data_IF_129652409097
#
_entry.id   IF_129652409097
#
_cell.length_a   1.000
_cell.length_b   1.000
_cell.length_c   1.000
_cell.angle_alpha   90.00
_cell.angle_beta   90.00
_cell.angle_gamma   90.00
#
_symmetry.space_group_name_H-M   'P 1'
#
loop_
_entity.id
_entity.type
_entity.pdbx_description
1 polymer ?
#
# COMPACT_ATOMS: atom_id res chain seq x y z
N UNK A 1 -6.05 -22.74 36.97
CA UNK A 1 -6.40 -20.97 37.53
C UNK A 1 -5.30 -20.57 36.02
N UNK A 2 -5.48 -20.43 35.14
CA UNK A 2 -3.98 -20.01 34.15
C UNK A 2 -4.50 -18.64 33.55
N UNK A 3 -3.42 -17.62 34.72
CA UNK A 3 -3.59 -16.22 34.07
C UNK A 3 -3.87 -15.67 32.81
N UNK A 4 -4.83 -14.73 32.68
CA UNK A 4 -4.85 -14.43 31.48
C UNK A 4 -3.76 -13.86 31.20
N UNK A 5 -2.61 -13.57 30.49
CA UNK A 5 -1.83 -13.33 29.77
C UNK A 5 -2.21 -11.79 29.47
N UNK A 6 -2.42 -10.62 30.10
CA UNK A 6 -2.56 -9.14 29.76
C UNK A 6 -1.39 -9.06 28.79
N UNK A 7 -1.48 -9.13 27.34
CA UNK A 7 -0.69 -8.91 26.36
C UNK A 7 -0.39 -7.21 27.11
N UNK A 8 1.09 -7.04 27.88
CA UNK A 8 1.36 -5.72 28.04
C UNK A 8 1.48 -5.51 26.01
N UNK A 9 0.99 -4.28 25.82
CA UNK A 9 1.83 -3.26 24.73
C UNK A 9 2.80 -2.01 25.24
N UNK A 10 3.64 -1.91 24.40
CA UNK A 10 4.32 -1.03 24.28
C UNK A 10 4.22 0.30 23.53
N UNK A 11 3.85 1.66 23.99
CA UNK A 11 3.86 2.63 23.09
C UNK A 11 5.02 2.60 21.60
N UNK A 12 5.28 3.39 21.01
CA UNK A 12 6.12 3.15 19.69
C UNK A 12 7.27 3.53 19.90
N UNK A 13 7.34 4.77 20.65
CA UNK A 13 8.55 5.45 20.67
C UNK A 13 9.34 4.59 22.08
N UNK A 14 8.97 3.55 23.01
CA UNK A 14 9.20 2.21 23.57
C UNK A 14 9.87 1.10 23.07
N UNK A 15 9.15 0.59 22.47
CA UNK A 15 9.22 -0.25 21.77
C UNK A 15 10.74 -0.18 20.31
N UNK A 16 10.51 1.58 19.75
CA UNK A 16 11.53 1.47 18.98
C UNK A 16 13.08 1.92 19.45
N UNK A 17 12.89 2.04 20.83
CA UNK A 17 14.13 2.02 22.14
C UNK A 17 14.58 0.27 22.22
N UNK A 18 13.72 -0.30 22.54
CA UNK A 18 14.10 -1.52 22.67
C UNK A 18 14.80 -2.12 21.80
N UNK A 19 13.68 -2.20 20.71
CA UNK A 19 13.99 -2.94 19.05
C UNK A 19 15.53 -2.61 18.49
N UNK A 20 16.06 -0.97 19.03
CA UNK A 20 17.39 -0.54 18.88
C UNK A 20 17.24 0.58 17.47
N UNK A 21 15.86 0.30 17.28
CA UNK A 21 15.61 1.01 15.99
C UNK A 21 15.36 2.46 15.76
N UNK A 22 15.78 3.37 14.87
CA UNK A 22 15.61 4.82 15.08
C UNK A 22 14.15 5.28 14.33
N UNK A 23 13.72 5.92 14.51
CA UNK A 23 12.22 6.51 14.27
C UNK A 23 11.91 5.89 12.98
N UNK A 24 12.54 6.35 11.90
CA UNK A 24 12.33 6.06 10.25
C UNK A 24 12.26 4.64 10.01
N UNK A 25 13.21 3.78 10.41
CA UNK A 25 13.73 2.69 10.62
C UNK A 25 12.54 1.80 11.26
N UNK A 26 12.02 2.27 12.65
CA UNK A 26 10.58 1.40 13.44
C UNK A 26 9.03 2.07 12.28
N UNK A 27 8.86 2.94 12.02
CA UNK A 27 8.37 3.39 11.08
C UNK A 27 8.37 2.49 9.84
N UNK A 28 9.13 1.96 9.61
CA UNK A 28 9.56 1.42 8.09
C UNK A 28 9.24 0.08 8.31
N UNK A 29 9.18 -0.19 9.69
CA UNK A 29 9.60 -1.84 10.06
C UNK A 29 8.16 -2.28 10.38
N UNK A 30 7.73 -1.57 10.65
CA UNK A 30 5.83 -1.68 11.32
C UNK A 30 5.24 -1.75 9.67
N UNK A 31 5.22 -0.77 8.37
CA UNK A 31 5.21 -0.21 7.44
C UNK A 31 5.18 -2.00 6.83
N UNK A 32 6.14 -2.36 6.49
CA UNK A 32 6.39 -3.42 6.27
C UNK A 32 6.09 -4.86 6.74
N UNK A 33 5.52 -4.91 7.87
CA UNK A 33 5.06 -5.86 8.78
C UNK A 33 5.78 -6.74 9.18
N UNK A 34 7.15 -6.02 9.68
CA UNK A 34 8.51 -6.73 10.35
C UNK A 34 8.24 -6.71 11.66
N UNK A 35 7.35 -5.91 11.95
CA UNK A 35 7.01 -5.43 13.53
C UNK A 35 5.64 -5.69 13.32
N UNK A 36 4.91 -6.71 14.15
CA UNK A 36 3.57 -6.67 14.31
C UNK A 36 3.18 -5.38 15.45
N UNK A 37 1.76 -4.67 15.32
CA UNK A 37 1.59 -4.14 15.99
C UNK A 37 -0.27 -4.31 15.90
N UNK A 38 -0.99 -3.69 17.34
CA UNK A 38 -1.96 -3.60 17.76
C UNK A 38 -2.71 -2.40 17.69
N UNK A 39 -3.88 -1.97 17.31
CA UNK A 39 -4.33 -0.87 17.13
C UNK A 39 -4.30 -0.14 15.85
N UNK A 40 -5.29 0.52 14.87
CA UNK A 40 -5.57 0.68 13.61
C UNK A 40 -4.35 1.87 13.67
N UNK A 41 -3.65 1.74 12.27
CA UNK A 41 -2.84 3.01 11.62
C UNK A 41 -2.93 4.19 11.73
N UNK A 42 -4.36 4.90 11.59
CA UNK A 42 -4.50 6.58 12.10
C UNK A 42 -5.15 6.39 13.17
N UNK A 43 -5.39 5.50 13.93
CA UNK A 43 -5.69 6.14 15.82
C UNK A 43 -4.85 6.54 16.49
N UNK A 44 -3.25 6.82 16.14
CA UNK A 44 -2.24 7.58 16.66
C UNK A 44 -2.12 6.46 17.90
N UNK A 45 -2.88 5.09 18.22
CA UNK A 45 -2.58 4.60 19.41
C UNK A 45 -2.33 3.39 18.56
N UNK A 46 -1.28 3.29 17.91
CA UNK A 46 -0.36 1.90 17.52
C UNK A 46 0.31 1.44 18.58
N UNK A 47 0.06 0.39 19.01
CA UNK A 47 1.06 -0.46 19.98
C UNK A 47 1.43 -1.68 19.85
N UNK A 48 2.93 -2.14 20.25
CA UNK A 48 3.88 -3.73 20.07
C UNK A 48 3.46 -3.58 20.92
N UNK A 49 2.73 -4.89 20.66
CA UNK A 49 2.96 -6.85 22.11
C UNK A 49 3.97 -6.63 22.34
N UNK A 50 4.44 -7.11 23.93
CA UNK A 50 5.84 -7.07 24.50
C UNK A 50 6.47 -8.55 24.10
N UNK A 51 5.55 -9.49 23.58
CA UNK A 51 6.04 -10.96 23.26
C UNK A 51 6.59 -9.99 21.93
N UNK A 52 6.01 -9.40 21.27
CA UNK A 52 6.17 -9.05 19.75
C UNK A 52 7.64 -8.51 19.67
N UNK A 53 8.49 -7.62 20.82
CA UNK A 53 9.85 -6.82 20.63
C UNK A 53 10.70 -8.56 21.27
N UNK A 54 10.37 -9.39 22.38
CA UNK A 54 11.09 -10.40 22.77
C UNK A 54 11.37 -11.30 21.46
N UNK A 55 10.46 -11.37 21.26
CA UNK A 55 10.35 -12.61 19.74
C UNK A 55 11.28 -12.11 18.59
N UNK A 56 11.56 -10.42 18.81
CA UNK A 56 12.55 -10.12 17.61
C UNK A 56 13.94 -9.84 17.82
N UNK A 57 13.91 -9.23 19.94
CA UNK A 57 15.25 -9.30 20.33
C UNK A 57 15.83 -10.94 20.36
N UNK A 58 15.18 -11.69 20.68
CA UNK A 58 15.53 -13.41 20.94
C UNK A 58 16.04 -13.98 19.20
N UNK A 59 15.80 -12.65 18.10
CA UNK A 59 15.85 -13.66 16.97
C UNK A 59 17.51 -13.43 16.28
N UNK A 60 17.98 -14.17 16.14
CA UNK A 60 19.44 -14.32 15.48
C UNK A 60 19.90 -13.25 14.81
N UNK A 61 21.05 -12.55 14.97
CA UNK A 61 21.49 -11.51 14.28
C UNK A 61 20.93 -9.86 15.21
N UNK A 62 20.12 -10.00 16.12
CA UNK A 62 19.07 -8.97 16.53
C UNK A 62 20.55 -7.86 16.95
N UNK A 63 20.76 -6.69 16.63
CA UNK A 63 19.58 -5.60 16.03
C UNK A 63 19.82 -5.61 14.27
N UNK A 64 21.10 -5.89 14.31
CA UNK A 64 21.38 -5.74 12.80
C UNK A 64 20.34 -6.34 11.48
N UNK A 65 20.19 -7.79 11.86
CA UNK A 65 19.15 -9.03 11.05
C UNK A 65 17.90 -7.50 10.99
N UNK A 66 17.53 -7.24 11.88
CA UNK A 66 16.32 -6.21 11.36
C UNK A 66 16.51 -4.62 11.35
N UNK A 67 17.53 -4.36 10.90
CA UNK A 67 17.90 -3.19 11.02
C UNK A 67 17.89 -3.11 9.03
N UNK A 68 19.05 -4.47 9.04
CA UNK A 68 19.17 -5.12 7.44
C UNK A 68 17.91 -4.55 6.58
N UNK A 69 16.74 -5.32 6.95
CA UNK A 69 15.38 -5.17 6.38
C UNK A 69 14.36 -4.33 6.46
N UNK A 70 15.13 -3.12 7.32
CA UNK A 70 14.84 -1.65 6.72
C UNK A 70 15.73 -1.06 6.38
N UNK A 71 16.87 -1.30 5.73
CA UNK A 71 17.68 -0.53 5.60
C UNK A 71 17.57 0.03 4.20
N UNK A 72 17.54 1.48 3.84
CA UNK A 72 16.90 2.42 2.79
C UNK A 72 18.18 2.70 2.39
N UNK A 73 18.23 3.49 1.03
CA UNK A 73 19.76 3.80 0.53
C UNK A 73 19.13 4.60 -0.14
N UNK A 74 20.06 5.95 -0.69
CA UNK A 74 19.76 6.46 -2.26
C UNK A 74 20.25 6.07 -3.38
N UNK A 75 20.12 7.13 -4.16
CA UNK A 75 20.62 6.94 -5.58
C UNK A 75 21.98 5.87 -5.75
N UNK A 76 23.30 6.99 -5.41
CA UNK A 76 24.82 6.57 -5.57
C UNK A 76 24.32 5.02 -4.67
N UNK A 77 24.47 4.81 -3.50
CA UNK A 77 24.71 3.37 -2.75
C UNK A 77 23.55 2.47 -3.52
N UNK A 78 22.22 2.60 -3.69
CA UNK A 78 21.73 1.67 -4.84
C UNK A 78 21.93 1.63 -5.91
N UNK A 79 22.55 2.37 -6.58
CA UNK A 79 23.29 1.89 -8.42
C UNK A 79 24.54 0.80 -7.66
N UNK A 80 25.36 0.99 -6.78
CA UNK A 80 26.10 0.28 -6.36
C UNK A 80 26.15 -0.97 -5.83
N UNK A 81 24.92 -1.13 -4.79
CA UNK A 81 24.20 -2.70 -5.06
C UNK A 81 23.51 -3.12 -5.76
N UNK A 82 23.36 -2.65 -7.05
CA UNK A 82 22.63 -3.05 -8.19
C UNK A 82 23.87 -3.68 -9.21
N UNK A 83 24.99 -3.03 -8.63
CA UNK A 83 26.39 -3.11 -9.87
C UNK A 83 25.79 -2.27 -11.03
N UNK A 84 25.35 -0.92 -11.44
CA UNK A 84 25.05 -0.34 -12.24
C UNK A 84 25.41 1.41 -12.28
N UNK A 85 25.36 2.00 -13.22
CA UNK A 85 25.95 3.31 -13.41
C UNK A 85 24.73 4.68 -12.51
N UNK A 86 24.74 5.34 -11.57
CA UNK A 86 23.86 6.01 -11.06
C UNK A 86 22.67 7.00 -11.97
N UNK A 87 23.02 7.15 -13.14
CA UNK A 87 22.28 7.42 -14.39
C UNK A 87 21.79 6.37 -14.91
N UNK A 88 21.71 5.25 -14.85
CA UNK A 88 20.96 3.67 -15.04
C UNK A 88 19.98 3.67 -14.07
N UNK A 89 20.29 3.56 -12.84
CA UNK A 89 19.76 3.63 -11.57
C UNK A 89 18.70 4.45 -11.76
N UNK A 90 18.82 5.77 -11.66
CA UNK A 90 17.48 6.54 -12.36
C UNK A 90 16.45 6.60 -13.10
N UNK A 91 17.12 6.16 -14.31
CA UNK A 91 16.30 5.94 -15.30
C UNK A 91 15.31 4.38 -14.87
N UNK A 92 15.84 3.63 -14.44
CA UNK A 92 14.79 2.46 -14.21
C UNK A 92 13.50 2.43 -13.19
N UNK A 93 14.29 3.96 -12.16
CA UNK A 93 13.27 4.59 -11.00
C UNK A 93 12.48 5.23 -11.74
N UNK A 94 12.56 5.87 -12.61
CA UNK A 94 11.59 7.49 -13.08
C UNK A 94 10.36 6.40 -14.04
N UNK A 95 10.93 5.31 -14.77
CA UNK A 95 10.37 4.19 -15.42
C UNK A 95 9.51 3.23 -14.77
N UNK A 96 9.43 3.46 -13.23
CA UNK A 96 8.96 2.75 -12.11
C UNK A 96 8.98 1.15 -12.33
N UNK A 97 10.49 0.98 -12.63
CA UNK A 97 10.77 -0.52 -12.19
C UNK A 97 11.18 -0.43 -10.85
N UNK A 98 11.72 0.48 -10.05
CA UNK A 98 12.24 0.59 -8.87
C UNK A 98 11.29 1.82 -7.85
N UNK A 99 10.75 1.07 -6.81
CA UNK A 99 9.79 1.83 -6.21
C UNK A 99 10.06 1.88 -4.87
N UNK A 100 10.48 3.88 -4.74
CA UNK A 100 10.75 4.08 -3.58
C UNK A 100 10.18 3.74 -2.30
N UNK A 101 10.69 3.76 -0.88
CA UNK A 101 9.98 3.39 0.23
C UNK A 101 9.53 4.84 0.65
N UNK A 102 10.39 5.55 0.34
CA UNK A 102 10.78 7.16 1.47
C UNK A 102 11.01 8.45 0.39
N UNK A 103 11.24 9.54 0.73
CA UNK A 103 11.50 10.60 0.21
C UNK A 103 11.77 11.30 1.79
N UNK A 104 12.37 12.66 0.99
CA UNK A 104 12.57 13.94 2.10
C UNK A 104 13.32 15.02 1.18
N UNK A 105 12.56 15.79 1.77
CA UNK A 105 13.67 17.27 1.00
C UNK A 105 14.79 17.62 1.54
N UNK A 106 16.06 17.98 0.79
CA UNK A 106 16.76 18.37 0.88
C UNK A 106 16.41 19.78 1.79
N UNK A 107 17.91 20.37 2.08
CA UNK A 107 18.07 21.82 2.48
C UNK A 107 17.99 22.71 1.13
N UNK A 108 18.29 22.14 -0.16
CA UNK A 108 17.92 22.86 -1.04
C UNK A 108 16.70 22.44 -1.99
N UNK A 109 15.68 22.18 -1.12
CA UNK A 109 14.10 21.44 -1.72
C UNK A 109 13.98 20.30 -2.76
N UNK A 110 15.76 19.78 -2.78
CA UNK A 110 15.39 18.72 -3.88
C UNK A 110 14.98 17.71 -2.92
N UNK A 111 14.09 16.83 -3.91
CA UNK A 111 13.45 15.21 -3.37
C UNK A 111 14.68 14.50 -3.21
N UNK A 112 14.77 13.95 -2.12
CA UNK A 112 15.40 12.68 -2.08
C UNK A 112 14.93 11.49 -2.03
N UNK A 113 15.16 10.64 -2.92
CA UNK A 113 14.35 9.03 -2.99
C UNK A 113 15.22 8.07 -2.56
N UNK A 114 14.30 7.37 -1.25
CA UNK A 114 15.07 6.36 -0.57
C UNK A 114 14.35 4.84 -1.22
N UNK A 115 15.44 4.22 -1.22
CA UNK A 115 14.94 2.39 -1.65
C UNK A 115 15.15 1.56 -0.42
N UNK A 116 14.38 0.74 -0.39
CA UNK A 116 14.90 -0.62 0.48
C UNK A 116 15.68 -1.36 -0.19
N UNK A 117 17.12 -1.49 0.60
CA UNK A 117 18.46 -2.26 -0.01
C UNK A 117 17.65 -3.67 -0.25
N UNK A 118 17.23 -4.59 0.23
CA UNK A 118 16.42 -5.72 0.22
C UNK A 118 16.23 -6.12 -0.95
N UNK A 119 15.03 -5.34 -1.89
CA UNK A 119 14.07 -5.10 -2.55
C UNK A 119 15.16 -4.90 -3.87
N UNK A 120 16.29 -3.96 -4.11
CA UNK A 120 17.28 -3.77 -5.08
C UNK A 120 18.05 -5.09 -5.53
N UNK A 121 18.50 -5.41 -4.11
CA UNK A 121 18.97 -6.78 -4.72
C UNK A 121 18.50 -7.82 -4.85
N UNK A 122 16.93 -8.22 -4.52
CA UNK A 122 16.01 -9.17 -5.02
C UNK A 122 15.34 -8.57 -6.33
N UNK A 123 15.82 -7.70 -6.91
CA UNK A 123 15.66 -7.39 -8.24
C UNK A 123 16.41 -7.33 -8.98
N UNK A 124 17.92 -7.42 -8.69
CA UNK A 124 18.94 -7.19 -9.50
C UNK A 124 19.51 -9.00 -9.56
N UNK A 125 18.86 -9.44 -8.78
CA UNK A 125 18.86 -11.08 -8.90
C UNK A 125 17.95 -12.18 -9.73
N UNK A 126 17.12 -11.44 -9.29
CA UNK A 126 15.16 -11.63 -10.61
C UNK A 126 15.47 -11.50 -11.70
N UNK A 127 15.84 -10.16 -12.08
CA UNK A 127 16.04 -9.84 -13.84
C UNK A 127 17.47 -9.20 -14.16
N UNK A 128 18.39 -10.02 -14.35
CA UNK A 128 19.68 -9.85 -14.38
C UNK A 128 20.17 -9.20 -15.75
N UNK A 129 19.21 -9.14 -16.94
CA UNK A 129 19.25 -8.73 -18.11
C UNK A 129 18.60 -7.28 -18.21
N UNK A 130 17.55 -6.99 -16.96
CA UNK A 130 17.77 -5.21 -16.75
C UNK A 130 18.86 -4.26 -16.50
N UNK A 131 19.63 -4.60 -15.94
CA UNK A 131 20.66 -3.77 -15.24
C UNK A 131 21.75 -3.90 -16.63
N UNK A 132 21.83 -4.59 -17.39
CA UNK A 132 22.74 -4.91 -18.67
C UNK A 132 22.49 -4.34 -20.18
N UNK A 133 20.57 -4.64 -20.00
CA UNK A 133 20.22 -4.74 -21.61
C UNK A 133 19.85 -3.18 -21.84
N UNK A 134 18.85 -3.14 -22.86
CA UNK A 134 18.16 -2.04 -23.53
C UNK A 134 16.52 -2.03 -22.49
N UNK A 135 16.09 -1.02 -21.94
CA UNK A 135 15.06 -0.89 -21.36
C UNK A 135 13.74 -0.96 -21.67
N UNK A 136 12.99 -2.16 -21.22
CA UNK A 136 11.74 -1.92 -22.51
C UNK A 136 10.79 -1.22 -21.84
N UNK A 137 10.42 -0.74 -23.50
CA UNK A 137 9.51 0.12 -23.35
C UNK A 137 8.65 0.13 -22.32
N UNK A 138 8.29 1.48 -21.48
CA UNK A 138 7.33 1.30 -20.01
C UNK A 138 6.06 0.70 -20.51
N UNK A 139 5.87 -0.59 -19.26
CA UNK A 139 4.86 -0.95 -18.99
C UNK A 139 4.30 -0.64 -17.77
N UNK A 140 3.09 -0.40 -17.94
CA UNK A 140 2.81 -0.51 -16.55
C UNK A 140 2.75 -2.07 -16.31
N UNK A 141 3.18 -2.58 -15.41
CA UNK A 141 3.34 -3.57 -14.55
C UNK A 141 1.97 -3.95 -13.99
N UNK A 142 1.00 -4.04 -15.11
CA UNK A 142 -0.22 -4.88 -14.49
C UNK A 142 -0.75 -6.59 -14.75
N UNK A 143 -0.27 -7.41 -13.36
CA UNK A 143 -1.02 -8.83 -13.43
C UNK A 143 0.23 -9.65 -13.31
N UNK A 144 -0.16 -10.73 -12.72
CA UNK A 144 0.82 -11.97 -12.54
C UNK A 144 1.37 -11.97 -13.92
N UNK A 145 2.35 -12.58 -13.92
CA UNK A 145 3.00 -13.38 -14.98
C UNK A 145 2.87 -14.94 -14.95
N UNK A 146 1.92 -15.11 -15.49
CA UNK A 146 1.58 -16.84 -15.79
C UNK A 146 3.17 -17.28 -16.10
N UNK A 147 3.08 -19.08 -15.44
CA UNK A 147 4.33 -19.44 -15.82
C UNK A 147 4.15 -20.02 -17.05
N UNK A 148 5.63 -20.39 -17.17
CA UNK A 148 5.82 -20.44 -18.66
C UNK A 148 5.88 -21.89 -18.95
N UNK A 149 5.12 -22.59 -19.24
CA UNK A 149 4.62 -23.94 -19.44
C UNK A 149 5.10 -24.26 -20.95
N UNK A 150 6.11 -25.06 -20.93
CA UNK A 150 6.98 -25.62 -21.89
C UNK A 150 5.85 -26.53 -22.98
N UNK A 151 5.86 -26.13 -24.27
CA UNK A 151 4.90 -26.59 -25.30
C UNK A 151 5.77 -26.59 -26.50
N UNK A 152 6.55 -28.03 -26.92
CA UNK A 152 7.20 -28.37 -28.32
C UNK A 152 6.49 -28.60 -29.20
N UNK A 153 6.59 -28.39 -30.45
CA UNK A 153 6.49 -28.60 -31.68
C UNK A 153 5.34 -28.08 -32.51
N UNK A 154 5.70 -28.04 -33.90
CA UNK A 154 4.46 -27.08 -35.20
C UNK A 154 5.49 -26.74 -35.98
N UNK A 155 6.18 -26.79 -36.71
CA UNK A 155 7.01 -26.75 -37.93
C UNK A 155 6.54 -25.96 -39.23
N UNK A 156 7.16 -24.68 -39.50
CA UNK A 156 6.71 -23.99 -40.33
C UNK A 156 7.75 -23.08 -40.99
N UNK A 157 8.56 -23.30 -42.07
CA UNK A 157 9.23 -22.90 -43.12
C UNK A 157 8.94 -21.18 -43.32
N UNK A 158 10.11 -20.19 -43.76
CA UNK A 158 9.41 -18.72 -44.65
C UNK A 158 10.30 -17.65 -43.94
N UNK A 159 11.26 -17.72 -45.05
CA UNK A 159 12.37 -16.64 -45.43
C UNK A 159 12.64 -15.59 -44.73
N UNK A 160 14.32 -15.04 -44.21
CA UNK A 160 15.02 -14.17 -44.34
C UNK A 160 14.80 -13.21 -45.13
N UNK A 161 14.48 -11.77 -45.43
CA UNK A 161 15.82 -10.89 -45.25
C UNK A 161 16.36 -10.14 -44.55
N UNK A 162 17.23 -9.70 -44.99
CA UNK A 162 18.61 -8.43 -44.60
C UNK A 162 17.69 -7.26 -44.72
N UNK A 163 17.81 -6.70 -43.43
CA UNK A 163 17.49 -5.23 -43.93
C UNK A 163 18.27 -4.47 -42.63
N UNK A 164 19.62 -3.35 -43.15
CA UNK A 164 19.89 -2.60 -42.30
C UNK A 164 19.05 -1.35 -41.99
N UNK A 165 18.58 -1.40 -40.46
CA UNK A 165 18.04 -0.13 -40.28
C UNK A 165 19.04 0.47 -39.02
N UNK A 166 19.61 1.53 -39.89
CA UNK A 166 20.43 3.05 -39.09
C UNK A 166 19.66 3.05 -38.13
N UNK A 167 20.39 2.91 -36.89
CA UNK A 167 20.62 3.74 -35.72
C UNK A 167 20.22 5.26 -35.93
N UNK A 168 18.75 5.32 -35.67
CA UNK A 168 18.07 6.47 -35.10
C UNK A 168 17.86 6.24 -33.45
N UNK A 169 18.81 7.45 -33.16
CA UNK A 169 18.88 8.03 -31.88
C UNK A 169 17.22 8.49 -31.41
N UNK A 170 16.57 7.59 -31.08
CA UNK A 170 15.29 8.35 -30.74
C UNK A 170 15.40 8.85 -30.08
N UNK A 171 14.62 10.55 -30.12
CA UNK A 171 14.61 11.86 -28.94
C UNK A 171 13.72 10.53 -27.80
N UNK A 172 14.13 10.42 -26.80
CA UNK A 172 13.21 9.90 -25.77
C UNK A 172 12.39 11.22 -25.15
N UNK A 173 11.23 11.50 -25.41
CA UNK A 173 10.56 11.81 -24.50
C UNK A 173 10.55 11.72 -23.16
N UNK A 174 10.86 12.96 -22.60
CA UNK A 174 11.67 12.63 -20.85
C UNK A 174 10.18 11.62 -20.27
N UNK A 175 10.67 10.30 -20.23
CA UNK A 175 9.80 9.56 -19.72
C UNK A 175 9.32 10.11 -18.15
N UNK A 176 7.98 10.56 -18.51
CA UNK A 176 7.54 10.28 -16.99
C UNK A 176 7.89 10.10 -15.80
N UNK A 177 8.07 10.48 -15.03
CA UNK A 177 8.91 10.29 -13.68
C UNK A 177 8.11 9.67 -12.46
N UNK A 178 7.82 8.42 -13.03
CA UNK A 178 6.58 7.48 -12.41
C UNK A 178 6.86 7.16 -10.82
N UNK A 179 8.29 7.99 -10.38
CA UNK A 179 8.38 7.91 -8.64
C UNK A 179 7.43 8.37 -7.83
N UNK A 180 6.82 9.56 -7.89
CA UNK A 180 5.86 10.16 -6.63
C UNK A 180 4.58 9.16 -6.94
N UNK A 181 4.18 9.05 -7.94
CA UNK A 181 3.04 7.79 -8.28
C UNK A 181 2.97 6.38 -7.41
N UNK A 182 4.39 5.50 -8.17
CA UNK A 182 4.15 4.48 -7.36
C UNK A 182 4.33 4.44 -5.91
N UNK A 183 5.17 5.69 -5.54
CA UNK A 183 5.05 6.05 -3.67
C UNK A 183 3.82 5.89 -3.05
N UNK A 184 2.84 6.67 -3.53
CA UNK A 184 2.04 7.12 -3.32
C UNK A 184 1.22 5.35 -3.34
N UNK A 185 1.30 5.14 -4.86
CA UNK A 185 0.57 3.32 -4.73
C UNK A 185 1.51 2.65 -3.82
N UNK A 186 2.43 2.10 -3.11
CA UNK A 186 2.64 1.54 -2.23
C UNK A 186 2.28 2.16 -0.83
N UNK A 187 2.39 3.50 -0.39
CA UNK A 187 2.29 3.99 0.40
C UNK A 187 0.56 3.40 1.16
N UNK A 188 -0.10 4.10 -0.12
CA UNK A 188 -1.82 3.74 0.00
C UNK A 188 -2.09 1.99 0.38
N UNK A 189 -1.42 1.31 -0.28
CA UNK A 189 -1.66 0.24 -0.31
C UNK A 189 -0.91 -0.54 1.21
N UNK A 190 0.08 -0.22 1.87
CA UNK A 190 0.41 -0.33 2.75
C UNK A 190 -0.51 0.30 4.07
N UNK A 191 -1.19 1.52 4.11
CA UNK A 191 -2.27 1.98 4.99
C UNK A 191 -3.31 0.84 4.90
N UNK A 192 -3.67 1.03 3.50
CA UNK A 192 -4.88 -0.18 3.35
C UNK A 192 -4.66 -1.34 3.70
N UNK A 193 -3.79 -1.82 3.79
CA UNK A 193 -3.69 -3.07 4.39
C UNK A 193 -3.49 -3.16 6.24
N UNK A 194 -2.71 -2.07 6.56
CA UNK A 194 -3.38 -2.20 8.14
C UNK A 194 -4.36 -1.28 8.65
N UNK A 195 -5.52 -0.86 7.92
CA UNK A 195 -6.66 -0.69 8.53
C UNK A 195 -8.00 -1.36 8.01
N UNK A 196 -8.30 -1.93 9.03
CA UNK A 196 -9.91 -2.81 8.36
C UNK A 196 -10.77 -1.57 8.87
N UNK A 197 -10.96 -0.02 9.43
CA UNK A 197 -12.18 0.93 9.31
C UNK A 197 -12.60 1.12 8.15
N UNK A 198 -13.62 1.16 8.06
CA UNK A 198 -14.48 1.48 6.51
C UNK A 198 -14.28 2.75 6.33
N UNK A 199 -14.68 3.81 7.02
CA UNK A 199 -13.86 5.09 6.98
C UNK A 199 -12.63 5.57 6.48
N UNK A 200 -11.56 4.72 7.70
CA UNK A 200 -10.36 5.08 7.89
C UNK A 200 -9.81 4.72 6.23
N UNK A 201 -10.36 3.77 5.71
CA UNK A 201 -9.76 2.89 4.24
C UNK A 201 -10.39 4.31 3.65
N UNK A 202 -11.54 4.76 3.31
CA UNK A 202 -11.77 5.91 2.38
C UNK A 202 -11.30 6.85 2.32
N UNK A 203 -10.87 7.05 3.77
CA UNK A 203 -9.76 8.76 4.10
C UNK A 203 -8.57 8.82 3.80
N UNK A 204 -7.83 7.50 3.68
CA UNK A 204 -6.52 6.77 2.97
C UNK A 204 -6.67 6.77 1.04
N UNK A 205 -7.60 6.48 0.73
CA UNK A 205 -7.82 6.55 -0.85
C UNK A 205 -7.81 7.92 -1.23
N UNK A 206 -8.82 9.00 -0.22
CA UNK A 206 -9.18 10.17 -0.67
C UNK A 206 -7.89 11.18 -0.43
N UNK A 207 -6.90 10.87 0.69
CA UNK A 207 -6.22 11.80 0.88
C UNK A 207 -4.94 12.09 -0.24
N UNK A 208 -4.96 11.53 -1.11
CA UNK A 208 -4.28 12.02 -2.45
C UNK A 208 -4.80 12.71 -3.80
N UNK A 209 -6.36 12.93 -3.73
CA UNK A 209 -7.11 13.36 -4.41
C UNK A 209 -7.40 14.71 -4.10
N UNK A 210 -7.31 15.99 -5.27
CA UNK A 210 -6.92 17.86 -4.66
C UNK A 210 -8.18 17.40 -3.96
N UNK A 211 -8.47 18.76 -3.60
CA UNK A 211 -9.57 18.81 -2.16
C UNK A 211 -11.06 19.78 -3.02
N UNK A 212 -10.77 19.97 -4.36
CA UNK A 212 -11.63 20.32 -5.22
C UNK A 212 -12.40 18.78 -5.80
N UNK A 213 -11.68 17.77 -6.00
CA UNK A 213 -12.05 16.68 -6.89
C UNK A 213 -12.76 16.08 -5.59
N UNK A 214 -12.25 15.85 -4.67
CA UNK A 214 -12.99 15.42 -3.17
C UNK A 214 -13.98 15.95 -2.62
N UNK A 215 -14.29 17.47 -2.65
CA UNK A 215 -15.52 17.65 -2.69
C UNK A 215 -16.38 17.49 -3.34
N UNK A 216 -16.46 17.05 -4.88
CA UNK A 216 -17.25 16.88 -6.13
C UNK A 216 -17.39 15.32 -5.63
N UNK A 217 -16.75 14.24 -5.41
CA UNK A 217 -17.32 13.05 -4.93
C UNK A 217 -17.96 13.17 -3.62
N UNK A 218 -17.76 13.72 -2.55
CA UNK A 218 -18.41 13.70 -1.57
C UNK A 218 -19.09 14.95 -1.21
N UNK A 219 -20.25 15.06 -1.46
CA UNK A 219 -20.99 16.75 -1.42
C UNK A 219 -21.20 17.06 0.11
N UNK A 220 -21.51 15.64 0.90
CA UNK A 220 -22.33 15.73 2.26
C UNK A 220 -21.09 16.15 3.19
N UNK A 221 -20.80 17.53 3.88
CA UNK A 221 -20.06 17.80 4.50
C UNK A 221 -19.44 17.61 5.79
N UNK A 222 -20.22 16.36 6.08
CA UNK A 222 -19.80 15.94 7.48
C UNK A 222 -19.00 14.58 6.95
N UNK A 223 -19.57 13.85 6.28
CA UNK A 223 -18.79 12.88 5.20
C UNK A 223 -17.02 13.26 5.02
N UNK A 224 -17.27 14.90 4.36
CA UNK A 224 -15.69 15.17 4.29
C UNK A 224 -15.34 15.60 5.35
N UNK A 225 -16.13 16.26 6.95
CA UNK A 225 -15.07 16.47 7.65
C UNK A 225 -14.94 15.34 8.44
N UNK A 226 -15.36 14.17 8.49
CA UNK A 226 -15.28 12.50 8.72
C UNK A 226 -13.54 12.33 8.16
N UNK A 227 -13.51 12.25 6.74
CA UNK A 227 -12.57 11.57 5.65
C UNK A 227 -11.21 12.95 6.61
N UNK A 228 -11.83 13.91 6.69
CA UNK A 228 -10.18 15.13 6.91
C UNK A 228 -9.98 14.97 8.56
N UNK A 229 -10.51 14.22 9.11
CA UNK A 229 -10.41 13.83 10.62
C UNK A 229 -9.52 12.39 10.84
N UNK A 230 -9.81 11.58 9.60
CA UNK A 230 -9.24 10.24 9.47
C UNK A 230 -7.82 10.54 8.72
N UNK A 231 -8.01 11.55 8.10
CA UNK A 231 -6.92 11.60 6.75
C UNK A 231 -5.29 11.14 7.01
N UNK A 232 -4.36 10.37 6.61
CA UNK A 232 -3.38 9.34 6.98
C UNK A 232 -2.07 10.86 6.74
N UNK A 233 -0.98 11.13 7.82
CA UNK A 233 -0.05 11.61 7.42
C UNK A 233 0.83 10.37 6.58
N UNK A 234 0.73 10.70 5.27
CA UNK A 234 1.44 10.15 4.07
C UNK A 234 3.43 10.25 3.91
N UNK A 235 3.57 11.45 4.65
CA UNK A 235 4.96 11.82 4.64
C UNK A 235 5.40 12.86 5.97
N UNK A 236 5.60 11.49 7.52
CA UNK A 236 5.91 12.61 8.30
C UNK A 236 7.39 13.65 8.38
N UNK A 237 6.90 14.65 8.60
CA UNK A 237 7.82 15.97 8.40
C UNK A 237 7.54 16.79 7.59
N UNK A 238 6.60 18.03 8.19
CA UNK A 238 6.12 18.66 7.25
C UNK A 238 7.61 20.06 6.53
N UNK A 239 7.74 20.64 5.60
CA UNK A 239 8.68 21.40 5.15
C UNK A 239 8.24 22.51 6.07
N UNK A 240 9.40 23.37 6.67
CA UNK A 240 9.08 24.73 7.29
C UNK A 240 8.61 26.12 6.48
N UNK A 241 9.19 25.60 5.17
CA UNK A 241 9.13 26.80 3.80
C UNK A 241 8.13 26.21 2.99
N UNK A 242 7.44 27.68 2.16
CA UNK A 242 6.50 27.40 1.58
C UNK A 242 6.93 26.97 0.18
N UNK A 243 7.86 27.27 -0.26
CA UNK A 243 8.20 26.59 -1.38
C UNK A 243 8.66 24.93 -0.88
N UNK A 244 8.62 24.45 0.21
CA UNK A 244 9.18 23.07 0.05
C UNK A 244 7.53 22.35 0.27
N UNK A 245 6.56 22.83 0.92
CA UNK A 245 5.18 22.94 0.90
C UNK A 245 4.72 22.83 -0.53
N UNK A 246 4.65 23.13 -1.41
CA UNK A 246 4.34 23.22 -2.62
C UNK A 246 4.77 22.02 -3.02
N UNK A 247 6.22 21.98 -2.94
CA UNK A 247 7.07 20.26 -3.87
C UNK A 247 6.04 19.46 -3.07
N UNK A 248 6.17 19.42 -1.85
CA UNK A 248 5.24 18.01 -0.98
C UNK A 248 3.78 17.96 -1.40
N UNK A 249 3.25 19.30 -1.65
CA UNK A 249 1.72 19.10 -2.68
C UNK A 249 1.63 18.48 -3.61
N UNK A 250 2.84 18.58 -4.51
CA UNK A 250 2.96 17.84 -5.83
C UNK A 250 3.37 16.34 -5.79
N UNK A 251 3.98 15.85 -4.82
CA UNK A 251 4.41 14.41 -4.73
C UNK A 251 3.17 14.28 -3.67
N UNK A 252 2.42 14.06 -2.82
CA UNK A 252 1.45 14.07 -2.06
C UNK A 252 0.10 13.83 -2.92
N UNK A 253 -0.22 14.71 -4.03
CA UNK A 253 -1.53 14.61 -4.16
C UNK A 253 -0.95 13.86 -6.18
N UNK A 254 -2.31 13.11 -6.50
CA UNK A 254 -2.59 12.70 -8.07
C UNK A 254 -2.43 13.71 -8.85
N UNK A 255 -1.83 13.70 -9.82
CA UNK A 255 -2.00 14.50 -11.01
C UNK A 255 -2.07 13.79 -12.55
N UNK A 256 -1.68 12.87 -12.64
CA UNK A 256 -1.92 11.73 -13.55
C UNK A 256 -3.50 11.60 -13.96
N UNK A 257 -3.76 11.77 -15.06
CA UNK A 257 -5.50 11.60 -14.99
C UNK A 257 -5.51 9.92 -14.99
N UNK A 258 -5.55 9.01 -15.24
CA UNK A 258 -5.48 7.46 -14.70
C UNK A 258 -4.93 6.89 -13.45
N UNK A 259 -3.97 7.61 -12.82
CA UNK A 259 -3.85 7.88 -11.02
C UNK A 259 -5.22 8.13 -10.55
N UNK A 260 -5.76 9.87 -10.86
CA UNK A 260 -7.01 10.27 -10.55
C UNK A 260 -8.03 9.51 -10.64
N UNK A 261 -8.37 8.83 -11.81
CA UNK A 261 -9.66 7.95 -12.19
C UNK A 261 -9.75 6.73 -11.17
N UNK A 262 -8.53 6.31 -11.61
CA UNK A 262 -8.31 4.87 -10.21
C UNK A 262 -8.54 5.20 -8.77
N UNK A 263 -8.11 6.55 -8.32
CA UNK A 263 -8.85 7.05 -7.68
C UNK A 263 -10.00 7.14 -7.08
N UNK A 264 -10.66 8.32 -7.88
CA UNK A 264 -11.86 8.14 -7.60
C UNK A 264 -12.63 7.26 -7.52
N UNK A 265 -12.73 6.32 -8.35
CA UNK A 265 -13.53 5.39 -9.15
C UNK A 265 -13.44 4.30 -7.12
N UNK A 266 -11.85 3.96 -6.42
CA UNK A 266 -11.68 3.25 -5.43
C UNK A 266 -12.69 4.26 -4.12
N UNK A 267 -12.43 5.19 -4.04
CA UNK A 267 -12.61 6.31 -3.39
C UNK A 267 -14.33 5.75 -3.35
N UNK A 268 -15.06 5.68 -4.58
CA UNK A 268 -16.44 5.50 -4.67
C UNK A 268 -17.31 4.31 -4.34
N UNK A 269 -16.13 3.28 -3.99
CA UNK A 269 -16.43 1.94 -3.92
C UNK A 269 -16.47 2.15 -2.19
N UNK A 270 -15.32 2.38 -1.51
CA UNK A 270 -15.00 2.35 -0.17
C UNK A 270 -16.08 2.92 0.22
N UNK A 271 -16.56 4.41 0.26
CA UNK A 271 -17.92 5.33 0.80
C UNK A 271 -19.24 4.64 0.86
N UNK A 272 -19.17 3.60 -0.54
CA UNK A 272 -20.67 2.76 -0.23
C UNK A 272 -20.36 1.94 0.49
N UNK A 273 -19.26 1.40 0.96
CA UNK A 273 -19.31 0.41 2.10
C UNK A 273 -19.42 0.99 2.97
N UNK A 274 -18.01 2.06 3.39
CA UNK A 274 -18.62 3.07 4.86
C UNK A 274 -20.25 3.01 5.36
N UNK A 275 -21.13 3.65 4.48
CA UNK A 275 -22.09 4.47 4.30
C UNK A 275 -23.16 3.17 5.08
N UNK A 276 -22.65 2.18 4.43
CA UNK A 276 -23.33 0.55 4.82
C UNK A 276 -22.93 -0.33 6.31
N UNK A 277 -21.67 0.51 6.31
CA UNK A 277 -21.62 -0.34 8.15
C UNK A 277 -21.97 1.18 8.82
N UNK A 278 -21.75 2.52 8.95
CA UNK A 278 -22.08 3.69 9.71
C UNK A 278 -22.38 4.58 9.16
N UNK A 279 -23.25 5.26 8.77
CA UNK A 279 -23.37 6.72 8.76
C UNK A 279 -22.13 7.74 9.52
N UNK A 280 -21.62 9.04 8.47
CA UNK A 280 -20.48 9.58 9.22
C UNK A 280 -21.04 10.11 10.66
N UNK A 281 -20.19 9.81 11.64
CA UNK A 281 -20.41 10.77 12.71
C UNK A 281 -20.93 12.61 12.65
N UNK A 282 -22.69 12.45 12.46
CA UNK A 282 -22.99 13.78 12.79
C UNK A 282 -22.71 14.38 14.31
N UNK A 283 -22.80 16.09 14.23
CA UNK A 283 -22.88 16.37 16.11
C UNK A 283 -24.47 16.22 15.73
N UNK A 284 -24.58 15.07 16.70
CA UNK A 284 -26.04 15.39 17.43
C UNK A 284 -26.61 16.80 17.93
N UNK A 285 -27.54 17.14 17.26
CA UNK A 285 -28.39 18.41 17.53
C UNK A 285 -28.84 17.65 18.89
N UNK A 286 -28.50 17.96 20.18
CA UNK A 286 -29.06 18.89 20.80
C UNK A 286 -29.35 20.55 20.67
N UNK A 287 -30.49 19.92 19.96
CA UNK A 287 -31.14 21.44 20.05
C UNK A 287 -31.10 21.47 22.09
N UNK A 288 -30.59 22.73 22.05
CA UNK A 288 -31.03 23.36 23.39
C UNK A 288 -32.75 23.08 23.93
N UNK A 289 -32.96 22.28 24.80
CA UNK A 289 -34.37 21.86 24.99
C UNK A 289 -34.34 23.48 25.93
N UNK A 290 -35.23 24.27 24.93
CA UNK A 290 -36.08 25.32 25.18
C UNK A 290 -37.38 24.08 25.71
N UNK A 291 -37.29 23.75 27.11
CA UNK A 291 -38.79 23.59 27.98
C UNK A 291 -39.80 25.40 27.77
N UNK A 292 -40.39 25.03 26.70
CA UNK A 292 -41.21 26.05 26.83
C UNK A 292 -42.67 24.97 26.95
N UNK A 293 -42.57 25.02 28.26
CA UNK A 293 -43.87 24.22 28.76
C UNK A 293 -45.03 25.98 28.59
N UNK A 294 -46.27 25.82 27.99
CA UNK A 294 -47.80 26.13 27.68
C UNK A 294 -47.44 26.59 26.30
N UNK A 295 -48.85 26.47 25.66
CA UNK A 295 -50.06 25.75 25.82
C UNK A 295 -50.95 25.86 24.98
N UNK A 296 -52.20 24.42 24.30
CA UNK A 296 -52.32 24.63 23.70
C UNK A 296 -53.59 25.55 23.49
N UNK A 297 -54.23 26.08 22.70
CA UNK A 297 -55.86 26.07 22.53
C UNK A 297 -56.45 26.15 21.41
N UNK A 298 -57.32 24.79 20.64
CA UNK A 298 -57.76 24.62 19.86
C UNK A 298 -58.81 25.51 18.95
N UNK A 299 -59.12 25.27 18.26
CA UNK A 299 -60.13 25.62 17.30
C UNK A 299 -59.47 26.71 15.94
N UNK A 300 -60.12 26.73 14.65
CA UNK A 300 -60.80 25.57 13.98
C UNK A 300 -60.27 26.18 12.31
N UNK A 301 -60.57 25.65 11.44
CA UNK A 301 -60.94 25.45 9.97
C UNK A 301 -60.30 26.72 8.82
N UNK A 302 -59.85 26.03 7.74
CA UNK A 302 -60.83 26.39 6.55
C UNK A 302 -59.88 25.76 5.60
N UNK A 303 -60.57 24.95 4.63
CA UNK A 303 -60.45 24.10 3.24
C UNK A 303 -59.97 24.84 2.41
N UNK A 304 -58.65 24.25 1.19
CA UNK A 304 -59.03 23.84 0.10
C UNK A 304 -57.62 23.17 -0.96
N UNK A 305 -57.92 22.10 -1.42
CA UNK A 305 -58.03 21.45 -2.90
C UNK A 305 -57.28 22.09 -3.43
N UNK A 306 -56.18 21.09 -4.27
CA UNK A 306 -56.71 20.56 -5.17
C UNK A 306 -55.33 19.12 -5.54
N UNK A 307 -55.56 17.98 -5.33
CA UNK A 307 -55.97 17.42 -6.70
C UNK A 307 -54.68 17.16 -7.38
N UNK A 308 -54.69 15.51 -7.53
CA UNK A 308 -53.79 14.28 -8.77
C UNK A 308 -52.96 14.31 -8.84
N UNK A 309 -51.85 13.00 -8.77
CA UNK A 309 -52.37 12.15 -9.69
C UNK A 309 -51.64 10.81 -9.25
N UNK A 310 -52.06 9.63 -9.15
CA UNK A 310 -51.85 8.12 -9.58
C UNK A 310 -51.08 7.47 -10.56
N UNK A 311 -49.72 7.17 -11.05
CA UNK A 311 -49.32 5.77 -12.05
C UNK A 311 -48.11 5.45 -11.18
N UNK A 312 -47.57 4.28 -10.90
CA UNK A 312 -47.35 2.86 -12.06
C UNK A 312 -45.64 2.89 -11.57
N UNK A 313 -45.10 2.20 -11.61
CA UNK A 313 -43.98 1.74 -11.83
C UNK A 313 -43.41 1.23 -13.18
N UNK A 314 -42.54 1.12 -13.22
CA UNK A 314 -41.56 -0.35 -14.22
C UNK A 314 -39.99 0.00 -13.78
N UNK A 315 -39.30 -0.89 -13.31
CA UNK A 315 -38.83 -2.25 -13.69
C UNK A 315 -38.02 -1.97 -14.69
N UNK A 316 -37.03 -1.65 -14.64
CA UNK A 316 -35.90 -1.01 -15.30
C UNK A 316 -34.61 -1.99 -15.42
N UNK A 317 -34.65 -3.32 -15.85
CA UNK A 317 -33.31 -4.42 -15.65
C UNK A 317 -32.11 -4.15 -16.04
N UNK A 318 -31.02 -3.87 -15.44
CA UNK A 318 -30.01 -3.95 -16.04
C UNK A 318 -29.17 -5.05 -15.64
N UNK A 319 -28.84 -5.83 -16.10
CA UNK A 319 -27.96 -7.15 -16.07
C UNK A 319 -26.43 -6.40 -15.68
N UNK A 320 -25.58 -6.55 -15.14
CA UNK A 320 -23.84 -6.17 -14.59
C UNK A 320 -23.36 -7.49 -15.36
N UNK A 321 -22.93 -7.45 -15.85
CA UNK A 321 -21.33 -8.16 -16.40
C UNK A 321 -20.65 -8.83 -15.53
N UNK A 322 -20.50 -10.41 -15.41
CA UNK A 322 -19.76 -10.71 -14.31
C UNK A 322 -17.93 -10.19 -15.04
N UNK A 323 -17.22 -9.88 -14.33
CA UNK A 323 -16.01 -9.86 -14.34
C UNK A 323 -14.94 -11.25 -13.07
N UNK A 324 -15.08 -11.97 -13.14
CA UNK A 324 -15.34 -12.93 -12.18
C UNK A 324 -14.13 -12.74 -10.55
N UNK A 325 -14.88 -13.13 -9.87
CA UNK A 325 -14.71 -12.73 -8.33
C UNK A 325 -13.48 -13.64 -8.07
N UNK A 326 -12.16 -13.35 -7.39
CA UNK A 326 -10.96 -14.45 -7.59
C UNK A 326 -11.25 -14.07 -6.09
N UNK A 327 -11.37 -14.84 -4.92
CA UNK A 327 -11.32 -15.26 -3.46
C UNK A 327 -9.98 -15.68 -3.26
N UNK A 328 -9.00 -14.45 -3.12
CA UNK A 328 -7.16 -15.49 -3.04
C UNK A 328 -7.04 -15.14 -2.01
N UNK A 329 -6.74 -15.86 -1.34
CA UNK A 329 -6.34 -16.24 -0.33
C UNK A 329 -4.55 -15.67 -0.25
N UNK A 330 -3.92 -15.33 0.59
CA UNK A 330 -2.59 -14.91 0.41
C UNK A 330 -2.05 -16.32 0.96
N UNK A 331 -0.87 -16.84 -0.34
CA UNK A 331 -0.15 -17.93 0.08
C UNK A 331 0.58 -17.77 0.55
N UNK A 332 1.09 -17.99 1.86
CA UNK A 332 2.75 -17.65 2.31
C UNK A 332 2.26 -18.93 3.32
N UNK A 333 1.81 -20.35 3.22
CA UNK A 333 2.63 -21.00 3.91
C UNK A 333 2.82 -22.08 3.62
N UNK A 334 4.38 -23.01 4.26
CA UNK A 334 4.74 -23.96 3.54
C UNK A 334 6.18 -23.97 2.99
N UNK A 335 7.15 -23.47 3.58
CA UNK A 335 8.61 -24.24 3.66
C UNK A 335 9.03 -24.71 4.91
N UNK A 336 8.11 -25.41 5.57
CA UNK A 336 9.29 -26.26 6.74
C UNK A 336 9.23 -27.52 7.07
N UNK A 337 10.78 -27.96 6.46
CA UNK A 337 11.17 -29.33 7.39
C UNK A 337 10.83 -30.70 6.46
N UNK A 338 11.71 -30.90 5.30
CA UNK A 338 11.85 -32.45 5.71
C UNK A 338 13.39 -32.64 6.20
N UNK A 339 13.44 -32.68 7.07
CA UNK A 339 14.62 -33.70 7.85
C UNK A 339 14.51 -34.82 8.07
N UNK A 340 14.97 -35.84 7.25
CA UNK A 340 14.56 -37.59 7.83
C UNK A 340 15.86 -37.64 8.87
N UNK A 341 15.62 -38.36 10.48
CA UNK A 341 16.39 -38.39 11.21
C UNK A 341 17.22 -40.00 10.34
N UNK A 342 18.44 -40.08 10.99
CA UNK A 342 19.09 -40.92 10.91
C UNK A 342 18.59 -42.73 11.92
N UNK A 343 18.55 -43.71 11.09
CA UNK A 343 17.95 -44.62 11.68
C UNK A 343 19.38 -45.63 11.61
N UNK A 344 19.69 -45.88 13.06
CA UNK A 344 20.77 -47.22 13.39
C UNK A 344 20.65 -48.56 12.74
N UNK A 345 22.09 -48.70 12.34
CA UNK A 345 22.30 -50.12 11.74
C UNK A 345 23.36 -50.65 12.65
N UNK A 346 22.96 -51.41 13.44
CA UNK A 346 23.72 -52.41 14.60
C UNK A 346 25.05 -53.48 13.97
N UNK A 347 25.85 -53.51 14.71
CA UNK A 347 26.83 -54.42 14.80
C UNK A 347 26.49 -56.00 14.18
N UNK A 348 27.24 -56.63 14.08
CA UNK A 348 27.16 -58.00 13.84
C UNK A 348 28.57 -58.40 14.57
N UNK A 349 28.61 -59.52 15.39
CA UNK A 349 29.41 -59.96 16.03
C UNK A 349 29.52 -61.54 15.64
N UNK A 350 30.42 -62.15 14.98
CA UNK A 350 30.26 -63.60 15.05
C UNK A 350 29.73 -64.25 14.02
N UNK A 351 30.21 -64.98 12.63
CA UNK A 351 31.88 -65.72 12.82
C UNK A 351 31.21 -67.36 13.10
N UNK A 352 31.39 -68.24 11.42
CA UNK A 352 31.86 -69.41 11.47
C UNK A 352 31.97 -69.83 9.95
N UNK A 353 33.54 -70.53 9.76
CA UNK A 353 33.17 -71.81 8.96
C UNK A 353 32.66 -71.18 7.33
N UNK A 354 32.66 -71.82 6.63
CA UNK A 354 33.90 -72.88 6.16
C UNK A 354 34.14 -73.66 4.89
N UNK A 355 35.54 -74.09 4.30
CA UNK A 355 35.88 -74.25 3.28
C UNK A 355 36.68 -72.96 1.94
#
# INVERSE_FOLDING_TARGET
MSVVEVSETLAAGRAAQELRLKRGEFELATQMGHVRTVGGALSGRRRVPRGEVERLRRAAGFPGALRERVRTVGTAEGAELMDISPGRFTRLARAGYLVPVRFYLNRYRAVVWLYLAEELRAFASGEPGLPAGRLPRSGTRAGPRKPTGRARCGSDMGVVPDAKAGEAAGVMVPEEDCRPRNWRGRRIGLLLHESDDRWERAAIVGSVLDPVQLAELVPDPYERACLNRLRPDLAPGRPGSEAGREVMGRLLTADEPDEISWHRSSLTALLADARRDRQAPRPSGTAPTLTRAQETPSAEDSARTTDSVRATGSVGTSEPVPYGGGRGRPLLTRLRGRRVRGREAALPLGGTADR
#
